data_IF_185701871579
#
_entry.id   IF_185701871579
#
_cell.length_a   1.000
_cell.length_b   1.000
_cell.length_c   1.000
_cell.angle_alpha   90.00
_cell.angle_beta   90.00
_cell.angle_gamma   90.00
#
_symmetry.space_group_name_H-M   'P 1'
#
loop_
_entity.id
_entity.type
_entity.pdbx_description
1 polymer ?
#
# COMPACT_ATOMS: atom_id res chain seq x y z
N UNK A 1 -4.17 -34.63 -9.95
CA UNK A 1 -3.71 -35.08 -8.74
C UNK A 1 -4.16 -35.43 -7.84
N UNK A 2 -4.82 -33.89 -7.00
CA UNK A 2 -5.54 -33.18 -5.80
C UNK A 2 -7.02 -34.38 -6.39
N UNK A 3 -7.27 -34.08 -7.23
CA UNK A 3 -8.97 -34.61 -7.88
C UNK A 3 -8.96 -36.10 -6.99
N UNK A 4 -7.65 -36.70 -8.04
CA UNK A 4 -7.59 -37.71 -7.60
C UNK A 4 -8.03 -38.56 -6.18
N UNK A 5 -7.10 -37.79 -5.36
CA UNK A 5 -6.88 -38.35 -4.03
C UNK A 5 -8.41 -37.64 -3.14
N UNK A 6 -8.99 -36.57 -3.51
CA UNK A 6 -10.57 -36.41 -3.01
C UNK A 6 -11.68 -37.14 -3.69
N UNK A 7 -11.24 -37.34 -4.99
CA UNK A 7 -12.00 -38.92 -5.34
C UNK A 7 -12.09 -40.28 -4.33
N UNK A 8 -10.59 -40.45 -4.16
CA UNK A 8 -10.06 -42.00 -3.49
C UNK A 8 -10.06 -41.63 -1.76
N UNK A 9 -10.96 -40.65 -1.44
CA UNK A 9 -10.79 -40.41 0.06
C UNK A 9 -12.58 -40.36 0.54
N UNK A 10 -12.82 -39.84 -0.91
CA UNK A 10 -14.67 -40.15 -0.57
C UNK A 10 -14.68 -41.38 -0.99
N UNK A 11 -13.76 -42.74 -0.95
CA UNK A 11 -14.29 -43.99 -1.90
C UNK A 11 -14.91 -44.18 -2.29
N UNK A 12 -15.06 -43.09 -3.50
CA UNK A 12 -15.90 -43.32 -5.08
C UNK A 12 -14.95 -44.28 -5.69
N UNK A 13 -13.37 -44.06 -5.62
CA UNK A 13 -12.69 -44.93 -6.51
C UNK A 13 -12.02 -46.15 -5.86
N UNK A 14 -12.45 -47.13 -6.18
CA UNK A 14 -12.08 -48.39 -5.11
C UNK A 14 -10.82 -48.61 -5.76
N UNK A 15 -9.45 -49.05 -4.79
CA UNK A 15 -8.33 -49.96 -5.49
C UNK A 15 -8.53 -50.48 -6.59
N UNK A 16 -7.76 -50.44 -7.38
CA UNK A 16 -7.79 -51.79 -8.10
C UNK A 16 -6.73 -52.77 -7.28
N UNK A 17 -7.28 -53.80 -7.09
CA UNK A 17 -6.83 -55.11 -5.92
C UNK A 17 -5.66 -55.43 -7.71
N UNK A 18 -4.77 -55.09 -7.72
CA UNK A 18 -3.98 -56.15 -8.07
C UNK A 18 -3.82 -57.07 -7.12
N UNK A 19 -3.63 -57.87 -6.71
CA UNK A 19 -3.00 -59.22 -5.90
C UNK A 19 -2.51 -60.02 -6.97
N UNK A 20 -0.96 -59.07 -7.14
CA UNK A 20 0.36 -60.59 -7.27
C UNK A 20 0.19 -61.52 -6.24
N UNK A 21 -0.19 -62.48 -6.26
CA UNK A 21 -0.08 -63.93 -5.74
C UNK A 21 1.27 -63.71 -5.68
N UNK A 22 2.21 -63.34 -5.06
CA UNK A 22 3.64 -63.32 -4.11
C UNK A 22 3.35 -64.32 -2.70
N UNK A 23 3.43 -65.43 -3.46
CA UNK A 23 3.88 -66.24 -2.16
C UNK A 23 5.23 -66.85 -2.45
N UNK A 24 5.73 -66.93 -1.39
CA UNK A 24 7.25 -67.67 -0.66
C UNK A 24 6.90 -69.04 -1.27
N UNK A 25 7.93 -69.99 -1.31
CA UNK A 25 7.68 -71.45 -1.66
C UNK A 25 7.20 -71.86 -0.09
N UNK A 26 7.39 -71.65 0.94
CA UNK A 26 6.80 -71.87 1.91
C UNK A 26 5.29 -71.56 2.45
N UNK A 27 4.43 -70.49 1.25
CA UNK A 27 3.38 -70.07 1.25
C UNK A 27 3.22 -69.12 2.37
N UNK A 28 3.96 -68.35 3.05
CA UNK A 28 3.93 -67.20 3.56
C UNK A 28 3.59 -65.46 2.59
N UNK A 29 2.74 -65.19 3.29
CA UNK A 29 2.60 -63.45 2.20
C UNK A 29 3.63 -62.36 2.67
N UNK A 30 4.62 -62.42 1.35
CA UNK A 30 5.67 -61.13 1.31
C UNK A 30 5.15 -59.69 1.94
N UNK A 31 5.34 -59.87 2.83
CA UNK A 31 4.57 -57.99 3.65
C UNK A 31 6.12 -57.43 3.31
N UNK A 32 6.17 -56.15 1.81
CA UNK A 32 7.05 -55.35 2.35
C UNK A 32 6.41 -54.24 3.06
N UNK A 33 7.87 -54.50 4.04
CA UNK A 33 7.52 -52.81 4.77
C UNK A 33 8.49 -52.00 4.24
N UNK A 34 7.74 -50.81 3.80
CA UNK A 34 8.47 -49.99 3.38
C UNK A 34 8.37 -48.72 3.75
N UNK A 35 9.43 -48.37 5.01
CA UNK A 35 8.63 -46.98 5.81
C UNK A 35 9.37 -45.91 5.24
N UNK A 36 9.82 -45.94 4.45
CA UNK A 36 10.35 -44.79 3.61
C UNK A 36 9.45 -43.90 2.53
N UNK A 37 8.98 -44.89 2.25
CA UNK A 37 7.63 -44.47 1.02
C UNK A 37 6.55 -43.93 2.37
N UNK A 38 6.21 -44.27 2.96
CA UNK A 38 5.34 -43.99 3.92
C UNK A 38 5.57 -42.53 4.45
N UNK A 39 7.05 -42.58 4.86
CA UNK A 39 7.96 -41.05 5.08
C UNK A 39 7.68 -39.92 3.94
N UNK A 40 8.13 -40.15 2.99
CA UNK A 40 8.04 -39.56 1.33
C UNK A 40 6.29 -39.06 1.29
N UNK A 41 5.29 -39.83 1.64
CA UNK A 41 4.17 -39.82 1.47
C UNK A 41 3.63 -38.71 2.75
N UNK A 42 3.93 -38.72 3.69
CA UNK A 42 3.95 -37.74 4.72
C UNK A 42 4.39 -36.02 4.31
N UNK A 43 5.68 -36.45 4.12
CA UNK A 43 6.59 -34.91 3.98
C UNK A 43 5.63 -34.38 2.71
N UNK A 44 5.49 -35.16 1.43
CA UNK A 44 5.09 -34.58 0.39
C UNK A 44 3.41 -33.79 0.72
N UNK A 45 2.58 -34.33 1.49
CA UNK A 45 1.56 -33.66 1.60
C UNK A 45 2.08 -32.96 2.78
N UNK A 46 2.63 -32.57 3.64
CA UNK A 46 3.13 -31.45 4.49
C UNK A 46 3.37 -30.02 3.70
N UNK A 47 4.42 -30.59 2.55
CA UNK A 47 4.50 -29.46 1.91
C UNK A 47 3.94 -29.12 0.79
N UNK A 48 3.01 -29.95 0.14
CA UNK A 48 1.85 -29.74 -0.55
C UNK A 48 0.97 -28.59 0.21
N UNK A 49 0.51 -28.82 1.74
CA UNK A 49 0.00 -27.89 2.07
C UNK A 49 0.54 -26.94 2.92
N UNK A 50 1.37 -26.84 2.77
CA UNK A 50 2.32 -25.15 3.48
C UNK A 50 2.00 -24.55 2.25
N UNK A 51 2.77 -25.01 1.06
CA UNK A 51 2.61 -24.53 -0.12
C UNK A 51 1.32 -23.63 -0.60
N UNK A 52 -0.12 -24.43 0.11
CA UNK A 52 -1.43 -24.05 -0.71
C UNK A 52 -1.64 -23.18 0.38
N UNK A 53 -1.31 -22.89 1.34
CA UNK A 53 -1.78 -21.90 2.54
C UNK A 53 -0.93 -20.85 2.16
N UNK A 54 0.44 -20.96 1.62
CA UNK A 54 1.45 -19.88 0.98
C UNK A 54 0.68 -19.21 -0.39
N UNK A 55 0.63 -19.90 -1.20
CA UNK A 55 -0.62 -19.45 -2.26
C UNK A 55 -1.76 -18.40 -1.81
N UNK A 56 -2.81 -19.06 -0.62
CA UNK A 56 -3.76 -17.99 -0.58
C UNK A 56 -3.18 -17.09 0.15
N UNK A 57 -2.22 -17.13 1.17
CA UNK A 57 -1.66 -15.69 1.66
C UNK A 57 -0.90 -14.45 0.32
N UNK A 58 -0.82 -15.06 -0.24
CA UNK A 58 -0.20 -14.22 -1.58
C UNK A 58 -1.59 -14.00 -2.00
N UNK A 59 -2.60 -14.68 -2.40
CA UNK A 59 -3.63 -14.21 -2.84
C UNK A 59 -4.90 -13.30 -1.81
N UNK A 60 -4.41 -13.10 -0.57
CA UNK A 60 -5.16 -12.57 0.08
C UNK A 60 -4.68 -11.13 0.52
N UNK A 61 -3.38 -10.39 -0.16
CA UNK A 61 -3.10 -9.14 -0.48
C UNK A 61 -2.80 -8.48 1.03
N UNK A 62 -2.63 -9.05 2.36
CA UNK A 62 -2.53 -8.05 3.38
C UNK A 62 -1.90 -7.04 3.55
N UNK A 63 -2.74 -6.25 3.13
CA UNK A 63 -2.48 -4.56 3.42
C UNK A 63 -2.44 -4.47 4.73
N UNK A 64 -1.56 -3.82 5.24
CA UNK A 64 -1.32 -3.50 6.50
C UNK A 64 -1.65 -2.00 6.45
N UNK A 65 -3.04 -1.94 6.64
CA UNK A 65 -3.96 -0.09 7.39
C UNK A 65 -2.94 0.62 8.33
N UNK A 66 -1.82 1.34 7.96
CA UNK A 66 -1.47 2.57 8.96
C UNK A 66 -2.86 3.02 8.99
N UNK A 67 -3.49 2.88 10.07
CA UNK A 67 -3.98 4.17 10.41
C UNK A 67 -3.18 5.40 10.74
N UNK A 68 -3.26 5.99 9.85
CA UNK A 68 -2.41 7.81 10.61
C UNK A 68 -3.70 8.17 11.29
N UNK A 69 -3.43 8.32 12.33
CA UNK A 69 -4.15 9.16 13.42
C UNK A 69 -4.61 10.32 12.49
N UNK A 70 -5.70 11.01 11.90
CA UNK A 70 -6.15 11.99 11.62
C UNK A 70 -6.52 12.87 12.69
N UNK A 71 -5.59 14.12 13.18
CA UNK A 71 -5.38 15.14 13.86
C UNK A 71 -6.76 15.55 13.53
N UNK A 72 -8.21 15.38 14.62
CA UNK A 72 -9.44 16.36 14.33
C UNK A 72 -8.54 17.48 14.84
N UNK A 73 -8.40 18.21 14.10
CA UNK A 73 -8.46 19.90 13.85
C UNK A 73 -9.80 20.45 14.64
N UNK A 74 -9.52 21.24 15.70
CA UNK A 74 -10.84 21.87 16.43
C UNK A 74 -11.34 23.49 15.60
N UNK A 75 -10.36 23.79 14.77
CA UNK A 75 -10.63 25.04 14.05
C UNK A 75 -10.59 24.92 12.95
N UNK A 76 -9.70 25.48 11.89
CA UNK A 76 -9.35 25.24 10.13
C UNK A 76 -8.54 24.03 9.70
N UNK A 77 -9.03 23.59 8.71
CA UNK A 77 -7.76 22.73 7.73
C UNK A 77 -8.09 23.91 6.35
N UNK A 78 -6.14 24.06 6.31
CA UNK A 78 -5.74 24.57 5.45
C UNK A 78 -4.86 23.32 4.15
N UNK A 79 -5.29 23.47 3.33
CA UNK A 79 -4.53 22.60 2.01
C UNK A 79 -4.02 23.61 1.42
N UNK A 80 -2.68 23.37 1.23
CA UNK A 80 -1.86 24.19 0.19
C UNK A 80 -1.46 23.32 -0.98
N UNK A 81 -1.90 23.90 -2.33
CA UNK A 81 -1.28 23.24 -3.57
C UNK A 81 -0.59 24.29 -4.18
N UNK A 82 0.52 23.33 -3.94
CA UNK A 82 2.30 24.05 -4.50
C UNK A 82 2.59 23.19 -6.15
N UNK A 83 2.57 24.18 -7.05
CA UNK A 83 3.12 23.89 -8.22
C UNK A 83 4.55 23.53 -8.19
N UNK A 84 4.65 22.21 -8.77
CA UNK A 84 6.21 21.77 -8.65
C UNK A 84 6.78 21.80 -9.94
N UNK A 85 6.08 22.70 -11.31
CA UNK A 85 6.15 22.27 -12.54
C UNK A 85 7.41 22.48 -12.82
N UNK A 86 8.59 22.47 -13.65
CA UNK A 86 9.64 23.14 -13.78
C UNK A 86 9.67 24.80 -14.29
N UNK A 87 8.34 25.15 -14.48
CA UNK A 87 8.41 26.33 -15.04
C UNK A 87 8.35 27.21 -13.75
N UNK A 88 8.50 27.10 -12.68
CA UNK A 88 9.00 27.23 -11.34
C UNK A 88 10.47 27.60 -10.91
N UNK A 89 10.71 26.96 -11.79
CA UNK A 89 12.54 27.70 -11.48
C UNK A 89 12.69 28.46 -11.90
N UNK A 90 11.86 29.31 -12.43
CA UNK A 90 12.27 30.76 -13.46
C UNK A 90 12.67 31.71 -12.29
N UNK A 91 13.33 32.73 -12.25
CA UNK A 91 14.10 33.66 -11.40
C UNK A 91 13.74 34.73 -11.76
N UNK A 92 12.18 35.07 -11.70
CA UNK A 92 11.68 36.46 -12.05
C UNK A 92 10.76 37.24 -11.03
N UNK A 93 11.34 36.57 -9.43
CA UNK A 93 10.54 36.99 -8.31
C UNK A 93 11.68 37.80 -7.49
N UNK A 94 11.88 38.72 -7.19
CA UNK A 94 12.85 39.54 -6.19
C UNK A 94 14.44 38.63 -5.98
N UNK A 95 15.38 38.13 -7.32
CA UNK A 95 16.26 37.02 -7.35
C UNK A 95 15.85 35.89 -6.88
N UNK A 96 14.93 35.23 -6.72
CA UNK A 96 14.57 34.04 -5.85
C UNK A 96 13.76 33.26 -6.98
N UNK A 97 13.72 32.33 -7.51
CA UNK A 97 13.37 31.28 -8.41
C UNK A 97 11.19 30.99 -7.54
N UNK A 98 9.96 30.98 -8.14
CA UNK A 98 8.89 31.25 -8.34
C UNK A 98 8.21 30.16 -6.78
N UNK A 99 9.32 28.63 -6.96
CA UNK A 99 9.06 27.82 -5.96
C UNK A 99 9.33 28.40 -4.40
N UNK A 100 10.87 29.19 -4.26
CA UNK A 100 11.33 29.64 -3.59
C UNK A 100 10.47 30.75 -2.86
N UNK A 101 9.63 31.55 -3.62
CA UNK A 101 8.99 32.63 -3.31
C UNK A 101 7.78 31.71 -2.97
N UNK A 102 7.00 30.84 -3.67
CA UNK A 102 5.72 30.00 -2.84
C UNK A 102 5.82 29.85 -1.60
N UNK A 103 6.87 29.16 -1.11
CA UNK A 103 7.40 28.12 -0.11
C UNK A 103 7.40 29.65 0.96
N UNK A 104 8.24 30.32 0.54
CA UNK A 104 8.41 31.59 1.54
C UNK A 104 6.44 32.29 1.80
N UNK A 105 5.73 32.56 1.02
CA UNK A 105 4.18 32.75 1.14
C UNK A 105 3.79 31.67 1.92
N UNK A 106 3.88 30.43 2.10
CA UNK A 106 3.06 29.80 2.52
C UNK A 106 3.89 29.66 3.89
N UNK A 107 4.98 29.87 4.51
CA UNK A 107 5.68 30.03 5.41
C UNK A 107 5.25 31.23 6.66
N UNK A 108 4.69 32.27 6.01
CA UNK A 108 4.29 33.35 6.10
C UNK A 108 2.47 33.32 6.60
N UNK A 109 2.38 32.08 6.09
CA UNK A 109 0.85 32.25 5.86
C UNK A 109 0.11 30.52 7.40
N UNK A 110 1.62 30.36 7.43
CA UNK A 110 1.36 29.21 8.97
C UNK A 110 1.12 30.01 9.91
N UNK A 111 0.24 29.68 10.77
CA UNK A 111 -0.80 30.40 11.82
C UNK A 111 0.42 29.72 12.82
N UNK A 112 0.90 30.35 14.09
CA UNK A 112 1.62 30.01 15.16
C UNK A 112 0.73 29.55 16.24
N UNK A 113 -0.61 29.51 16.36
CA UNK A 113 -1.53 28.95 16.98
C UNK A 113 -2.02 27.65 16.90
N UNK A 114 -1.91 26.39 18.05
CA UNK A 114 -2.71 25.26 17.67
C UNK A 114 -4.20 25.36 17.10
N UNK A 115 -4.42 24.42 16.68
CA UNK A 115 -6.08 23.98 16.51
C UNK A 115 -6.40 24.27 14.84
N UNK A 116 -5.31 24.64 14.45
CA UNK A 116 -5.31 24.85 12.92
C UNK A 116 -4.64 23.95 12.41
N UNK A 117 -5.30 22.94 11.31
CA UNK A 117 -4.16 21.21 10.50
C UNK A 117 -3.99 21.91 9.43
N UNK A 118 -3.24 21.79 8.58
CA UNK A 118 -2.42 21.96 7.50
C UNK A 118 -1.75 20.69 6.62
N UNK A 119 -2.05 20.95 5.46
CA UNK A 119 -1.41 19.68 4.55
C UNK A 119 -1.15 20.69 3.21
N UNK A 120 -0.42 19.42 2.49
CA UNK A 120 0.65 19.77 1.51
C UNK A 120 -0.15 18.92 0.19
N UNK A 121 -0.12 19.66 -1.27
CA UNK A 121 -0.63 18.96 -1.93
C UNK A 121 0.80 19.49 -2.80
N UNK A 122 1.25 18.41 -3.42
CA UNK A 122 2.19 19.25 -4.83
C UNK A 122 1.48 18.18 -6.20
N UNK A 123 1.87 19.66 -7.26
CA UNK A 123 0.66 19.41 -8.55
C UNK A 123 2.16 19.83 -9.79
N UNK A 124 2.38 18.76 -10.54
CA UNK A 124 3.21 18.79 -11.89
C UNK A 124 2.28 18.11 -13.07
N UNK A 125 2.67 17.21 -13.45
CA UNK A 125 1.83 16.29 -14.72
C UNK A 125 0.84 15.63 -14.07
N UNK A 126 1.09 15.34 -12.45
CA UNK A 126 -0.14 14.55 -11.54
C UNK A 126 0.03 15.65 -10.31
N UNK A 127 -0.67 15.21 -9.50
CA UNK A 127 -1.07 15.51 -8.39
C UNK A 127 -1.39 15.08 -7.06
N UNK A 128 -0.16 14.70 -6.23
CA UNK A 128 -0.24 14.00 -5.04
C UNK A 128 0.02 14.79 -3.66
N UNK A 129 -0.57 14.14 -2.68
CA UNK A 129 -0.48 14.62 -1.29
C UNK A 129 0.54 14.23 -0.39
N UNK A 130 1.30 15.32 -0.51
CA UNK A 130 2.92 15.40 0.22
C UNK A 130 2.51 14.95 1.81
N UNK A 131 1.37 15.94 2.43
CA UNK A 131 1.62 16.10 3.70
C UNK A 131 -0.10 16.23 4.12
N UNK A 132 -0.55 14.91 4.43
CA UNK A 132 -2.22 15.44 4.72
C UNK A 132 -2.23 16.11 6.53
N UNK A 133 -3.55 16.51 5.75
CA UNK A 133 -4.01 17.88 7.35
C UNK A 133 -3.50 17.40 8.78
N UNK A 134 -2.30 18.29 9.45
CA UNK A 134 -1.53 18.20 10.75
C UNK A 134 -1.30 19.07 11.33
N UNK A 135 -1.39 19.16 12.62
CA UNK A 135 -0.84 20.52 13.40
C UNK A 135 0.11 20.58 13.83
N UNK A 136 1.44 19.62 12.97
CA UNK A 136 2.56 19.34 13.17
C UNK A 136 3.37 20.08 12.34
N UNK A 137 3.67 21.17 12.66
CA UNK A 137 4.53 21.94 11.89
C UNK A 137 5.50 21.52 11.75
N UNK A 138 6.38 21.05 11.97
CA UNK A 138 8.10 20.77 11.68
C UNK A 138 7.71 19.63 10.76
N UNK A 139 6.90 18.39 10.91
CA UNK A 139 6.70 17.79 9.94
C UNK A 139 6.16 18.37 8.49
N UNK A 140 5.35 19.29 8.35
CA UNK A 140 5.01 20.07 7.16
C UNK A 140 5.97 20.48 6.30
N UNK A 141 6.78 21.40 7.43
CA UNK A 141 7.85 22.27 7.17
C UNK A 141 8.72 21.65 6.26
N UNK A 142 9.28 20.25 7.37
CA UNK A 142 10.29 19.31 6.63
C UNK A 142 9.85 18.92 5.25
N UNK A 143 8.59 18.71 5.30
CA UNK A 143 8.22 18.16 3.68
C UNK A 143 7.79 19.55 2.77
N UNK A 144 7.45 20.79 2.78
CA UNK A 144 7.54 21.76 2.32
C UNK A 144 9.21 21.92 1.64
N UNK A 145 10.28 22.25 2.24
CA UNK A 145 11.31 21.88 2.19
C UNK A 145 12.12 20.88 0.75
N UNK A 146 11.85 19.83 1.34
CA UNK A 146 11.58 18.78 0.51
C UNK A 146 11.29 18.86 -0.93
N UNK A 147 10.26 19.22 -1.38
CA UNK A 147 9.98 19.74 -2.41
C UNK A 147 10.66 20.27 -3.57
N UNK A 148 10.97 20.02 -4.65
CA UNK A 148 11.85 20.67 -5.47
C UNK A 148 10.81 20.17 -7.27
N UNK A 149 11.65 21.59 -7.98
CA UNK A 149 11.11 22.09 -8.91
C UNK A 149 11.04 20.71 -10.38
N UNK A 150 10.12 19.72 -11.15
CA UNK A 150 10.19 19.06 -11.52
C UNK A 150 9.90 17.61 -11.21
N UNK A 151 9.65 17.71 -9.33
CA UNK A 151 9.38 16.01 -8.75
C UNK A 151 8.13 15.47 -9.04
N UNK A 152 7.05 15.68 -9.79
CA UNK A 152 5.91 15.73 -10.20
C UNK A 152 5.74 15.74 -11.57
N UNK A 153 6.76 15.58 -12.50
CA UNK A 153 6.73 15.91 -14.31
C UNK A 153 6.64 16.96 -14.55
N UNK A 154 6.80 17.26 -15.99
CA UNK A 154 6.75 18.52 -16.61
C UNK A 154 5.56 19.27 -17.07
N UNK A 155 4.37 18.83 -15.97
CA UNK A 155 3.28 19.67 -16.42
C UNK A 155 2.61 20.27 -15.02
N UNK A 156 1.52 20.40 -15.40
CA UNK A 156 0.45 21.34 -14.52
C UNK A 156 -0.92 21.18 -14.59
N UNK A 157 -1.11 19.82 -14.03
CA UNK A 157 -2.16 19.25 -13.75
C UNK A 157 -3.36 20.19 -12.57
N UNK A 158 -3.72 21.24 -12.95
CA UNK A 158 -4.57 22.33 -11.72
C UNK A 158 -5.66 21.40 -11.39
N UNK A 159 -6.66 20.89 -12.35
CA UNK A 159 -7.66 20.32 -12.01
C UNK A 159 -7.57 19.30 -11.05
N UNK A 160 -6.50 18.10 -11.02
CA UNK A 160 -6.02 17.43 -10.27
C UNK A 160 -5.67 17.63 -9.11
N UNK A 161 -5.02 18.71 -8.98
CA UNK A 161 -4.27 19.43 -7.80
C UNK A 161 -5.99 19.91 -6.99
N UNK A 162 -6.29 20.44 -7.64
CA UNK A 162 -7.66 20.89 -6.71
C UNK A 162 -8.49 19.99 -6.26
N UNK A 163 -9.09 19.23 -7.13
CA UNK A 163 -9.96 18.21 -6.77
C UNK A 163 -9.35 16.86 -5.74
N UNK A 164 -8.07 16.72 -5.68
CA UNK A 164 -7.32 15.98 -4.88
C UNK A 164 -7.67 16.89 -3.56
N UNK A 165 -7.27 18.52 -3.46
CA UNK A 165 -7.46 18.92 -2.33
C UNK A 165 -9.24 19.17 -2.00
N UNK A 166 -10.08 19.32 -2.44
CA UNK A 166 -11.35 19.31 -2.75
C UNK A 166 -11.54 17.87 -1.86
N UNK A 167 -11.35 16.71 -2.11
CA UNK A 167 -11.78 15.14 -1.98
C UNK A 167 -11.06 15.04 -0.37
N UNK A 168 -9.95 15.27 -0.59
CA UNK A 168 -9.41 15.46 1.17
C UNK A 168 -9.63 16.34 1.94
N UNK A 169 -10.30 17.49 1.77
CA UNK A 169 -11.23 18.39 2.76
C UNK A 169 -12.54 18.08 2.79
N UNK A 170 -13.25 17.25 2.03
CA UNK A 170 -14.55 16.56 2.31
C UNK A 170 -14.68 15.54 2.82
N UNK A 171 -13.68 14.75 3.14
CA UNK A 171 -13.54 13.83 4.75
C UNK A 171 -13.26 14.54 5.84
N UNK A 172 -12.67 16.00 6.12
CA UNK A 172 -12.71 16.79 7.03
C UNK A 172 -13.64 16.96 8.11
N UNK A 173 -13.77 16.82 9.45
CA UNK A 173 -14.59 17.31 10.17
C UNK A 173 -14.12 18.70 10.60
N UNK A 174 -13.47 19.34 10.16
CA UNK A 174 -13.31 20.97 10.77
C UNK A 174 -14.40 21.51 10.43
N UNK A 175 -14.67 22.65 11.20
CA UNK A 175 -16.12 23.80 11.03
C UNK A 175 -15.63 24.43 9.89
N UNK A 176 -13.78 25.08 9.66
CA UNK A 176 -13.70 25.94 8.30
C UNK A 176 -12.54 25.23 7.31
N UNK A 177 -13.15 24.97 6.14
CA UNK A 177 -12.11 24.32 5.22
C UNK A 177 -11.51 25.33 4.41
N UNK A 178 -9.98 25.52 3.97
CA UNK A 178 -9.41 26.62 3.31
C UNK A 178 -8.76 25.97 2.09
N UNK A 179 -8.80 26.42 0.83
CA UNK A 179 -7.85 25.56 0.08
C UNK A 179 -6.76 26.84 -0.82
N UNK A 180 -5.09 26.95 -0.76
CA UNK A 180 -4.50 27.81 -1.12
C UNK A 180 -3.79 27.08 -2.35
N UNK A 181 -4.10 28.26 -2.99
CA UNK A 181 -3.76 27.69 -4.35
C UNK A 181 -2.61 28.82 -4.76
#
# INVERSE_FOLDING_TARGET
IPALYLLRYFKILKKPALSAILTDWNGESFVWNRPLESIAHVVSSVMFIAGFVCVVFVLADPVVVRHEKVYTSKGTDILFVLDTSPSMMAKDIADTNRLQAAKNAIYQMLPESGGTAFGLIAMGSEAAMVVPPTTDRDLFVSQLNALYAGSLGDGTAIGEGLSTAVYHLSSSNAPKKCIVF
#
